data_IF_402337613981
#
_entry.id   IF_402337613981
#
_cell.length_a   1.000
_cell.length_b   1.000
_cell.length_c   1.000
_cell.angle_alpha   90.00
_cell.angle_beta   90.00
_cell.angle_gamma   90.00
#
_symmetry.space_group_name_H-M   'P 1'
#
loop_
_entity.id
_entity.type
_entity.pdbx_description
1 polymer ?
#
# COMPACT_ATOMS: atom_id res chain seq x y z
N UNK A 1 8.87 -33.36 -3.22
CA UNK A 1 10.07 -32.90 -3.32
C UNK A 1 11.13 -33.97 -2.28
N UNK A 2 10.40 -33.73 -0.93
CA UNK A 2 12.16 -34.32 -0.11
C UNK A 2 11.25 -35.79 0.24
N UNK A 3 10.39 -36.37 0.13
CA UNK A 3 10.38 -38.10 -0.09
C UNK A 3 10.69 -38.87 -1.43
N UNK A 4 10.94 -38.16 -2.31
CA UNK A 4 11.35 -38.16 -3.80
C UNK A 4 12.88 -38.05 -3.33
N UNK A 5 13.52 -37.27 -2.80
CA UNK A 5 14.90 -37.36 -2.63
C UNK A 5 15.48 -38.44 -2.00
N UNK A 6 14.80 -38.43 -0.92
CA UNK A 6 15.53 -39.01 0.42
C UNK A 6 15.38 -40.89 -0.45
N UNK A 7 14.15 -41.45 -0.94
CA UNK A 7 14.28 -42.40 -1.67
C UNK A 7 14.98 -42.56 -3.17
N UNK A 8 15.39 -41.45 -3.21
CA UNK A 8 16.68 -41.54 -4.75
C UNK A 8 18.48 -41.65 -3.79
N UNK A 9 18.30 -40.94 -3.31
CA UNK A 9 19.70 -40.57 -2.38
C UNK A 9 20.13 -41.31 -1.18
N UNK A 10 18.80 -41.58 -0.84
CA UNK A 10 19.17 -42.38 0.59
C UNK A 10 18.92 -43.49 1.14
N UNK A 11 17.13 -43.84 1.22
CA UNK A 11 16.74 -44.99 1.19
C UNK A 11 15.34 -45.10 0.69
N UNK A 12 15.11 -45.77 -0.53
CA UNK A 12 13.68 -45.86 -0.82
C UNK A 12 12.55 -46.46 0.72
N UNK A 13 12.15 -45.40 0.70
CA UNK A 13 10.98 -45.45 2.17
C UNK A 13 9.53 -44.85 2.23
N UNK A 14 9.60 -44.39 1.35
CA UNK A 14 8.01 -43.58 1.50
C UNK A 14 7.34 -43.83 0.10
N UNK A 15 6.24 -43.98 -0.18
CA UNK A 15 5.24 -43.49 -1.36
C UNK A 15 5.10 -42.75 -1.29
N UNK A 16 5.38 -42.46 -2.75
CA UNK A 16 5.65 -41.39 -3.04
C UNK A 16 3.82 -40.28 -3.83
N UNK A 17 3.48 -41.84 -4.10
CA UNK A 17 2.41 -41.43 -5.11
C UNK A 17 0.93 -41.19 -3.88
N UNK A 18 1.27 -42.09 -3.02
CA UNK A 18 0.33 -41.62 -1.79
C UNK A 18 0.47 -40.67 -1.38
N UNK A 19 1.39 -40.31 -1.14
CA UNK A 19 1.94 -38.60 -0.41
C UNK A 19 1.46 -37.50 -1.35
N UNK A 20 1.42 -38.06 -3.29
CA UNK A 20 0.59 -36.81 -3.75
C UNK A 20 -0.88 -37.12 -3.87
N UNK A 21 -1.35 -38.45 -3.49
CA UNK A 21 -2.82 -38.39 -3.45
C UNK A 21 -3.48 -37.49 -2.46
N UNK A 22 -2.88 -37.92 -1.08
CA UNK A 22 -2.91 -37.11 0.20
C UNK A 22 -3.07 -35.57 -0.16
N UNK A 23 -2.01 -35.19 -0.95
CA UNK A 23 -1.72 -34.01 -1.39
C UNK A 23 -2.68 -33.26 -1.97
N UNK A 24 -3.64 -34.14 -3.18
CA UNK A 24 -4.38 -33.40 -3.82
C UNK A 24 -5.87 -33.64 -3.39
N UNK A 25 -6.15 -34.56 -2.76
CA UNK A 25 -7.50 -34.65 -1.91
C UNK A 25 -7.50 -33.62 -0.80
N UNK A 26 -6.27 -33.49 -0.33
CA UNK A 26 -7.18 -32.93 1.25
C UNK A 26 -5.93 -31.24 1.74
N UNK A 27 -4.80 -31.23 0.50
CA UNK A 27 -4.00 -29.97 0.90
C UNK A 27 -4.18 -29.15 -0.52
N UNK A 28 -4.41 -29.28 -1.67
CA UNK A 28 -4.76 -28.52 -2.70
C UNK A 28 -6.19 -27.80 -2.68
N UNK A 29 -7.01 -27.78 -1.83
CA UNK A 29 -8.24 -27.18 -1.84
C UNK A 29 -7.42 -26.00 -1.02
N UNK A 30 -6.99 -26.84 0.21
CA UNK A 30 -6.74 -25.73 1.48
C UNK A 30 -5.60 -24.52 1.25
N UNK A 31 -4.25 -24.89 -0.09
CA UNK A 31 -3.43 -24.17 -0.76
C UNK A 31 -4.50 -22.58 -1.73
N UNK A 32 -5.37 -23.20 -2.35
CA UNK A 32 -6.43 -22.29 -3.23
C UNK A 32 -7.36 -21.22 -1.67
N UNK A 33 -7.48 -21.57 -1.33
CA UNK A 33 -8.02 -20.59 0.05
C UNK A 33 -6.59 -19.78 1.07
N UNK A 34 -6.16 -20.58 1.22
CA UNK A 34 -5.17 -20.21 2.36
C UNK A 34 -3.76 -19.60 1.44
N UNK A 35 -3.37 -18.82 1.30
CA UNK A 35 -2.07 -18.29 0.66
C UNK A 35 -0.79 -18.65 1.39
N UNK A 36 -0.15 -19.90 1.58
CA UNK A 36 0.39 -20.46 2.53
C UNK A 36 1.37 -21.32 1.45
N UNK A 37 2.75 -21.14 1.79
CA UNK A 37 3.84 -21.45 1.22
C UNK A 37 5.04 -21.01 0.28
N UNK A 38 5.76 -21.02 -0.65
CA UNK A 38 7.08 -20.34 -0.90
C UNK A 38 6.48 -19.29 -1.37
N UNK A 39 6.21 -17.88 -0.88
CA UNK A 39 6.41 -16.75 -1.05
C UNK A 39 8.04 -16.03 -1.33
N UNK A 40 8.03 -14.74 -2.08
CA UNK A 40 9.54 -14.26 -2.01
C UNK A 40 9.74 -13.79 -0.35
N UNK A 41 8.50 -12.97 0.19
CA UNK A 41 9.15 -12.59 1.36
C UNK A 41 9.31 -13.76 2.59
N UNK A 42 8.82 -14.77 2.25
CA UNK A 42 9.38 -16.26 3.32
C UNK A 42 10.57 -16.33 2.95
N UNK A 43 10.77 -16.67 1.86
CA UNK A 43 12.21 -16.71 1.61
C UNK A 43 13.50 -15.83 2.27
N UNK A 44 12.85 -14.45 1.73
CA UNK A 44 14.14 -13.28 2.69
C UNK A 44 13.74 -13.62 4.10
N UNK A 45 12.25 -14.29 4.83
CA UNK A 45 12.87 -14.36 6.11
C UNK A 45 13.66 -15.30 6.49
N UNK A 46 13.73 -16.11 5.87
CA UNK A 46 14.42 -17.10 6.00
C UNK A 46 16.02 -17.00 5.88
N UNK A 47 16.33 -15.97 5.02
CA UNK A 47 17.65 -15.83 4.48
C UNK A 47 18.26 -14.41 6.01
N UNK A 48 17.14 -13.84 6.28
CA UNK A 48 17.63 -13.18 7.86
C UNK A 48 17.06 -13.82 9.21
N UNK A 49 17.24 -15.28 8.68
CA UNK A 49 16.81 -16.04 10.13
C UNK A 49 15.71 -15.77 10.98
N UNK A 50 14.45 -14.64 10.37
CA UNK A 50 13.62 -14.46 11.08
C UNK A 50 11.97 -15.52 10.78
N UNK A 51 11.64 -15.24 12.40
CA UNK A 51 10.07 -16.22 12.12
C UNK A 51 9.41 -15.54 10.87
N UNK A 52 9.12 -16.59 10.26
CA UNK A 52 8.21 -16.28 9.19
C UNK A 52 6.70 -15.28 9.07
N UNK A 53 6.43 -15.18 10.64
CA UNK A 53 5.60 -14.33 10.68
C UNK A 53 5.66 -13.29 10.75
N UNK A 54 6.96 -12.41 10.19
CA UNK A 54 6.99 -11.03 10.55
C UNK A 54 6.98 -10.99 9.10
N UNK A 55 7.44 -11.43 8.30
CA UNK A 55 7.17 -11.46 6.80
C UNK A 55 5.57 -11.26 6.65
N UNK A 56 4.51 -12.16 7.08
CA UNK A 56 3.23 -12.50 6.95
C UNK A 56 2.57 -11.12 7.19
N UNK A 57 3.39 -10.83 8.49
CA UNK A 57 2.62 -9.11 9.01
C UNK A 57 2.77 -8.25 8.18
N UNK A 58 4.01 -7.89 7.17
CA UNK A 58 4.78 -7.17 6.72
C UNK A 58 3.75 -7.55 5.12
N UNK A 59 3.67 -8.47 4.88
CA UNK A 59 2.57 -8.46 3.59
C UNK A 59 1.17 -8.21 3.57
N UNK A 60 0.51 -8.75 4.50
CA UNK A 60 -0.65 -8.19 4.69
C UNK A 60 -0.70 -6.84 4.62
N UNK A 61 -0.09 -5.85 4.88
CA UNK A 61 0.01 -4.27 4.65
C UNK A 61 -0.33 -4.24 2.80
N UNK A 62 0.02 -4.73 2.35
CA UNK A 62 0.25 -4.33 0.76
C UNK A 62 1.00 -3.05 0.31
N UNK A 63 1.37 -3.19 1.48
CA UNK A 63 1.91 -1.17 1.02
C UNK A 63 3.45 -1.36 0.64
N UNK A 64 4.28 -2.16 1.34
CA UNK A 64 5.33 -2.45 1.01
C UNK A 64 5.85 -3.08 -0.64
N UNK A 65 7.15 -2.74 -0.92
CA UNK A 65 7.72 -3.57 -1.96
C UNK A 65 8.36 -4.88 -1.41
N UNK A 66 9.35 -5.73 -1.56
CA UNK A 66 9.99 -7.07 -1.36
C UNK A 66 11.03 -6.61 -0.85
N UNK A 67 12.02 -5.02 -1.52
CA UNK A 67 13.10 -4.53 -0.41
C UNK A 67 12.48 -3.99 0.47
N UNK A 68 11.05 -3.00 0.57
CA UNK A 68 11.12 -2.61 2.04
C UNK A 68 11.11 -3.71 2.94
N UNK A 69 10.16 -5.06 2.90
CA UNK A 69 10.18 -5.44 3.78
C UNK A 69 11.31 -6.33 3.99
N UNK A 70 12.58 -6.85 3.03
CA UNK A 70 14.00 -6.85 3.51
C UNK A 70 14.71 -5.72 4.18
N UNK A 71 14.20 -4.62 4.16
CA UNK A 71 14.65 -3.79 5.30
C UNK A 71 14.25 -3.91 6.67
N UNK A 72 12.83 -3.75 6.40
CA UNK A 72 12.06 -4.05 8.18
C UNK A 72 13.05 -5.47 8.66
N UNK A 73 12.62 -6.20 7.98
CA UNK A 73 13.34 -7.83 8.81
C UNK A 73 14.92 -7.75 9.03
N UNK A 74 15.93 -6.77 8.17
CA UNK A 74 17.09 -6.31 8.75
C UNK A 74 17.19 -5.82 10.05
N UNK A 75 16.13 -4.92 10.34
CA UNK A 75 16.19 -4.16 11.20
C UNK A 75 16.02 -4.73 12.74
N UNK A 76 15.35 -6.09 12.86
CA UNK A 76 15.08 -6.96 13.42
C UNK A 76 16.08 -7.70 14.34
N UNK A 77 16.13 -7.33 15.49
CA UNK A 77 18.02 -7.33 16.21
C UNK A 77 17.40 -8.97 16.49
N UNK A 78 18.92 -9.81 16.25
CA UNK A 78 19.27 -10.72 15.90
C UNK A 78 18.27 -11.78 16.69
N UNK A 79 19.07 -11.63 18.44
CA UNK A 79 18.19 -12.45 19.62
C UNK A 79 16.87 -12.18 19.20
N UNK A 80 15.83 -11.20 18.67
CA UNK A 80 14.73 -11.34 18.97
C UNK A 80 13.96 -12.32 17.36
N UNK A 81 14.72 -12.61 16.45
CA UNK A 81 14.42 -12.90 15.36
C UNK A 81 13.50 -14.43 15.08
N UNK A 82 14.03 -15.65 16.18
CA UNK A 82 13.57 -16.78 15.92
C UNK A 82 12.03 -16.86 16.52
N UNK A 83 11.84 -15.74 18.03
CA UNK A 83 10.12 -15.86 18.54
C UNK A 83 9.37 -14.68 17.62
N UNK A 84 8.19 -14.97 17.25
CA UNK A 84 7.18 -14.28 16.73
C UNK A 84 6.99 -12.76 17.53
N UNK A 85 7.35 -11.30 17.81
CA UNK A 85 6.77 -10.53 18.75
C UNK A 85 6.19 -9.68 17.61
N UNK A 86 5.16 -9.59 17.59
CA UNK A 86 3.48 -8.47 17.04
C UNK A 86 4.12 -7.28 17.58
N UNK A 87 4.66 -6.85 18.52
CA UNK A 87 4.55 -5.52 19.59
C UNK A 87 5.90 -5.34 18.43
N UNK A 88 7.13 -5.56 18.82
CA UNK A 88 8.60 -5.50 17.72
C UNK A 88 7.48 -5.13 16.60
N UNK A 89 7.40 -6.11 15.43
CA UNK A 89 6.89 -5.92 14.32
C UNK A 89 6.24 -4.70 13.80
N UNK A 90 5.53 -4.67 14.58
CA UNK A 90 4.43 -3.43 14.50
C UNK A 90 5.24 -1.57 14.68
N UNK A 91 6.27 -2.17 15.77
CA UNK A 91 6.93 -0.88 15.91
C UNK A 91 7.76 0.12 15.04
N UNK A 92 8.80 -1.44 14.72
CA UNK A 92 9.47 -1.38 13.61
C UNK A 92 8.88 -0.88 12.11
N UNK A 93 7.25 -1.44 12.01
CA UNK A 93 7.11 -1.26 10.63
C UNK A 93 6.45 0.21 10.80
N UNK A 94 6.13 0.90 12.17
CA UNK A 94 5.76 2.27 11.83
C UNK A 94 6.91 3.13 11.98
N UNK A 95 7.88 2.68 12.84
CA UNK A 95 9.24 3.46 12.31
C UNK A 95 9.93 3.76 11.07
N UNK A 96 9.98 2.33 10.03
CA UNK A 96 10.06 2.61 8.86
C UNK A 96 9.34 3.52 7.83
N UNK A 97 7.82 3.70 8.27
CA UNK A 97 6.75 4.14 7.65
C UNK A 97 7.21 5.68 7.76
N UNK A 98 7.51 6.26 9.36
CA UNK A 98 7.02 7.44 9.73
C UNK A 98 8.64 8.16 9.78
N UNK A 99 8.63 8.63 8.55
CA UNK A 99 9.48 9.98 8.59
C UNK A 99 9.39 11.18 8.53
N UNK A 100 9.15 11.70 9.47
CA UNK A 100 8.99 13.00 10.13
C UNK A 100 9.54 14.12 8.84
N UNK A 101 9.07 14.90 8.14
CA UNK A 101 9.37 16.14 7.57
C UNK A 101 8.67 17.43 8.29
N UNK A 102 9.54 18.52 8.16
CA UNK A 102 9.00 20.03 7.51
C UNK A 102 8.01 19.95 6.91
N UNK A 103 6.25 19.59 6.72
CA UNK A 103 5.68 20.10 5.48
C UNK A 103 5.35 21.34 4.83
N UNK A 104 5.65 22.26 5.79
CA UNK A 104 5.21 23.87 5.79
C UNK A 104 4.66 24.16 4.33
N UNK A 105 6.03 24.37 3.71
CA UNK A 105 5.59 24.87 2.69
C UNK A 105 4.72 23.81 1.67
N UNK A 106 5.15 22.84 1.66
CA UNK A 106 4.12 21.90 1.00
C UNK A 106 2.28 22.19 1.43
N UNK A 107 2.29 22.32 2.35
CA UNK A 107 0.68 22.27 2.76
C UNK A 107 0.35 24.24 2.32
N UNK A 108 1.53 25.00 3.10
CA UNK A 108 1.08 26.26 2.24
C UNK A 108 0.70 26.15 0.92
N UNK A 109 1.64 25.87 0.18
CA UNK A 109 1.25 25.59 -1.36
C UNK A 109 0.30 25.02 -1.85
N UNK A 110 -0.09 23.63 -1.25
CA UNK A 110 -1.61 23.33 -1.38
C UNK A 110 -2.75 24.11 -0.39
N UNK A 111 -2.60 24.79 0.28
CA UNK A 111 -3.47 25.80 0.71
C UNK A 111 -3.70 26.99 -0.52
N UNK A 112 -3.05 27.57 -0.66
CA UNK A 112 -3.04 28.50 -1.97
C UNK A 112 -3.64 27.98 -2.94
N UNK A 113 -3.41 26.80 -3.95
CA UNK A 113 -3.81 26.25 -4.76
C UNK A 113 -5.65 25.92 -4.86
N UNK A 114 -6.19 25.39 -3.46
CA UNK A 114 -6.97 24.95 -3.07
C UNK A 114 -7.88 26.28 -2.28
N UNK A 115 -7.58 27.37 -2.39
CA UNK A 115 -8.33 28.24 -1.64
C UNK A 115 -9.84 28.60 -2.75
N UNK A 116 -10.68 29.09 -2.09
CA UNK A 116 -12.04 28.98 -2.79
C UNK A 116 -12.42 28.17 -3.78
N UNK A 117 -12.00 26.78 -3.73
CA UNK A 117 -12.14 25.84 -5.29
C UNK A 117 -12.91 24.71 -4.43
N UNK A 118 -14.20 24.09 -5.17
CA UNK A 118 -14.44 22.68 -5.11
C UNK A 118 -13.36 21.68 -5.15
N UNK A 119 -13.75 20.64 -4.40
CA UNK A 119 -12.75 19.43 -4.46
C UNK A 119 -13.33 18.67 -4.77
N UNK A 120 -13.03 17.26 -5.81
CA UNK A 120 -13.53 16.12 -5.84
C UNK A 120 -12.19 15.44 -5.29
N UNK A 121 -12.76 14.22 -4.64
CA UNK A 121 -11.58 13.45 -4.63
C UNK A 121 -12.02 11.87 -4.62
N UNK A 122 -11.43 11.14 -5.61
CA UNK A 122 -11.65 10.04 -6.38
C UNK A 122 -11.03 8.69 -5.96
N UNK A 123 -11.48 7.44 -5.13
CA UNK A 123 -10.87 6.72 -4.73
C UNK A 123 -11.23 5.31 -5.69
N UNK A 124 -10.71 3.88 -5.75
CA UNK A 124 -10.46 3.39 -7.33
C UNK A 124 -11.46 2.28 -6.53
N UNK A 125 -12.63 2.41 -5.70
CA UNK A 125 -14.02 1.49 -5.67
C UNK A 125 -14.58 1.51 -6.54
N UNK A 126 -15.15 -0.09 -6.89
CA UNK A 126 -16.19 0.02 -7.25
C UNK A 126 -16.98 0.79 -8.38
N UNK A 127 -17.93 2.12 -7.15
CA UNK A 127 -19.00 2.56 -7.18
C UNK A 127 -18.59 3.97 -8.02
N UNK A 128 -17.01 4.45 -8.37
CA UNK A 128 -16.36 4.84 -9.43
C UNK A 128 -16.63 4.64 -10.70
N UNK A 129 -16.75 3.49 -11.26
CA UNK A 129 -16.70 2.73 -12.32
C UNK A 129 -18.36 2.68 -12.33
N UNK A 130 -19.03 2.35 -11.83
CA UNK A 130 -20.46 2.32 -12.14
C UNK A 130 -21.20 3.90 -11.96
N UNK A 131 -20.52 4.46 -11.70
CA UNK A 131 -20.87 5.57 -11.37
C UNK A 131 -20.14 7.10 -12.35
N UNK A 132 -19.31 6.30 -13.64
CA UNK A 132 -18.48 7.17 -14.36
C UNK A 132 -19.28 8.12 -14.98
N UNK A 133 -20.47 8.09 -15.45
CA UNK A 133 -20.54 9.75 -16.34
C UNK A 133 -20.93 10.45 -15.54
N UNK A 134 -21.78 9.94 -14.25
CA UNK A 134 -21.94 10.81 -13.41
C UNK A 134 -21.02 12.13 -12.76
N UNK A 135 -19.81 10.91 -12.33
CA UNK A 135 -18.56 11.76 -12.44
C UNK A 135 -18.22 13.12 -12.78
N UNK A 136 -17.95 12.28 -14.40
CA UNK A 136 -17.70 12.85 -15.34
C UNK A 136 -18.39 14.63 -15.86
N UNK A 137 -19.65 14.54 -15.64
CA UNK A 137 -20.82 15.55 -15.71
C UNK A 137 -20.41 16.48 -14.97
N UNK A 138 -20.15 15.99 -13.60
CA UNK A 138 -19.82 16.54 -12.12
C UNK A 138 -18.55 17.36 -12.32
N UNK A 139 -17.55 16.88 -12.63
CA UNK A 139 -16.33 17.77 -13.31
C UNK A 139 -16.34 18.46 -14.28
N UNK A 140 -17.19 17.94 -15.30
CA UNK A 140 -17.34 19.38 -16.57
C UNK A 140 -18.11 20.63 -15.96
N UNK A 141 -19.36 20.53 -14.78
CA UNK A 141 -20.41 21.27 -14.67
C UNK A 141 -19.82 22.03 -13.32
N UNK A 142 -18.79 21.67 -12.19
CA UNK A 142 -18.18 22.24 -11.45
C UNK A 142 -16.97 22.79 -11.41
N UNK A 143 -16.57 22.36 -12.18
CA UNK A 143 -14.80 22.11 -12.66
C UNK A 143 -13.83 22.47 -11.63
N UNK A 144 -14.36 21.26 -10.46
CA UNK A 144 -13.86 21.37 -9.28
C UNK A 144 -11.70 20.68 -9.40
N UNK A 145 -11.17 21.25 -8.06
CA UNK A 145 -9.93 20.55 -8.13
C UNK A 145 -10.24 19.04 -7.89
N UNK A 146 -9.22 17.92 -8.98
CA UNK A 146 -9.74 16.50 -8.85
C UNK A 146 -7.96 15.54 -8.14
N UNK A 147 -8.64 15.58 -7.12
CA UNK A 147 -7.62 14.77 -6.53
C UNK A 147 -7.76 12.89 -6.91
N UNK A 148 -7.17 11.81 -7.33
CA UNK A 148 -6.99 11.04 -7.21
C UNK A 148 -5.95 9.92 -6.08
N UNK A 149 -6.42 8.84 -5.67
CA UNK A 149 -5.86 8.31 -4.66
C UNK A 149 -5.01 7.13 -5.24
N UNK A 150 -4.01 7.07 -4.74
CA UNK A 150 -3.55 5.64 -5.62
C UNK A 150 -3.66 5.25 -6.75
N UNK A 151 -4.45 5.62 -7.75
CA UNK A 151 -4.66 5.72 -8.97
C UNK A 151 -4.56 6.71 -9.74
N UNK A 152 -4.10 6.37 -11.25
CA UNK A 152 -4.27 7.56 -12.47
C UNK A 152 -5.15 7.13 -13.33
N UNK A 153 -5.87 8.02 -14.03
CA UNK A 153 -6.87 7.74 -14.98
C UNK A 153 -7.09 9.06 -15.87
N UNK A 154 -6.79 9.18 -16.79
CA UNK A 154 -6.54 10.16 -17.67
C UNK A 154 -7.95 10.96 -17.94
N UNK A 155 -9.06 10.21 -17.70
CA UNK A 155 -10.34 10.66 -18.35
C UNK A 155 -11.09 11.61 -17.24
N UNK A 156 -10.40 11.58 -16.22
CA UNK A 156 -11.04 12.09 -14.64
C UNK A 156 -9.81 13.80 -14.72
N UNK A 157 -9.01 13.50 -16.02
CA UNK A 157 -8.03 14.61 -16.21
C UNK A 157 -7.64 15.18 -14.32
N UNK A 158 -6.60 14.44 -13.83
CA UNK A 158 -6.55 14.96 -12.72
C UNK A 158 -5.83 16.12 -11.89
N UNK A 159 -6.23 16.97 -11.33
CA UNK A 159 -4.72 18.31 -10.88
C UNK A 159 -4.10 17.54 -9.75
N UNK A 160 -4.11 16.64 -9.26
CA UNK A 160 -2.89 15.85 -8.31
C UNK A 160 -3.37 14.79 -7.89
N UNK A 161 -2.47 13.60 -7.85
CA UNK A 161 -2.47 12.39 -7.52
C UNK A 161 -1.90 11.81 -5.71
N UNK A 162 -3.02 11.72 -4.75
CA UNK A 162 -1.70 11.15 -3.65
C UNK A 162 -1.61 9.87 -3.26
N UNK A 163 -0.27 9.64 -2.87
CA UNK A 163 0.40 8.64 -3.03
C UNK A 163 0.98 8.10 -1.40
N UNK A 164 0.73 7.31 -0.84
CA UNK A 164 1.28 6.90 0.50
C UNK A 164 1.81 5.51 0.73
N UNK A 165 1.69 4.79 -0.45
CA UNK A 165 2.45 3.24 -0.77
C UNK A 165 3.65 2.98 -1.60
N UNK A 166 4.79 3.29 -1.49
CA UNK A 166 5.80 2.31 -2.40
C UNK A 166 5.62 1.84 -3.36
N UNK A 167 5.02 0.57 -3.18
CA UNK A 167 4.11 -0.38 -4.18
C UNK A 167 3.26 0.30 -5.14
N UNK A 168 2.54 1.24 -4.94
CA UNK A 168 1.60 2.16 -5.82
C UNK A 168 2.44 3.61 -6.34
N UNK A 169 3.40 3.89 -5.62
CA UNK A 169 4.20 4.75 -6.22
C UNK A 169 4.60 4.36 -7.43
N UNK A 170 5.37 2.95 -7.30
CA UNK A 170 5.81 2.34 -8.69
C UNK A 170 5.23 2.18 -9.75
N UNK A 171 4.23 1.54 -9.92
CA UNK A 171 3.19 1.29 -10.97
C UNK A 171 2.39 2.67 -11.39
N UNK A 172 2.06 3.94 -10.33
CA UNK A 172 1.44 5.15 -10.97
C UNK A 172 2.37 6.21 -11.07
N UNK A 173 3.52 6.08 -10.24
CA UNK A 173 4.10 7.76 -10.64
C UNK A 173 4.67 7.74 -11.75
N UNK A 174 5.14 6.70 -12.55
CA UNK A 174 4.98 7.34 -13.84
C UNK A 174 3.87 7.60 -14.96
N UNK A 175 3.13 6.96 -14.57
CA UNK A 175 1.88 7.51 -15.24
C UNK A 175 1.35 8.98 -15.12
N UNK A 176 1.32 9.68 -13.85
CA UNK A 176 0.77 11.01 -13.17
C UNK A 176 1.98 11.29 -14.10
N UNK A 177 3.31 11.08 -13.90
CA UNK A 177 4.25 12.26 -14.61
C UNK A 177 3.63 12.41 -16.16
N UNK A 178 3.43 11.11 -16.98
CA UNK A 178 3.01 11.37 -18.52
C UNK A 178 1.81 12.29 -18.44
N UNK A 179 0.83 12.86 -17.68
CA UNK A 179 -0.33 13.48 -17.43
C UNK A 179 0.25 14.66 -17.28
N UNK A 180 -0.09 15.68 -18.28
CA UNK A 180 -0.01 16.81 -18.53
C UNK A 180 -0.73 17.45 -17.24
N UNK A 181 0.60 18.68 -16.12
CA UNK A 181 -0.57 19.46 -15.24
C UNK A 181 -0.92 18.76 -14.08
N UNK A 182 -0.57 17.04 -13.79
CA UNK A 182 -0.92 16.50 -12.98
C UNK A 182 0.12 16.73 -11.59
N UNK A 183 -0.17 16.76 -10.62
CA UNK A 183 1.23 16.90 -9.34
C UNK A 183 0.75 15.15 -8.73
N UNK A 184 2.22 15.00 -8.23
CA UNK A 184 2.43 14.11 -7.48
C UNK A 184 2.25 14.90 -6.43
N UNK A 185 1.95 14.37 -4.76
CA UNK A 185 1.52 14.48 -3.90
C UNK A 185 2.06 13.22 -3.17
N UNK A 186 3.01 13.58 -2.62
CA UNK A 186 3.84 11.72 -2.03
C UNK A 186 3.76 12.26 -0.35
N UNK A 187 3.80 11.12 0.41
CA UNK A 187 4.37 11.26 1.55
C UNK A 187 5.40 10.88 1.96
N UNK A 188 6.07 11.51 3.40
CA UNK A 188 7.40 11.72 3.49
C UNK A 188 7.93 10.19 3.74
N UNK A 189 7.26 8.83 3.81
CA UNK A 189 8.03 7.47 3.60
C UNK A 189 8.37 7.31 2.30
N UNK A 190 8.01 7.83 1.17
CA UNK A 190 8.13 8.26 -0.12
C UNK A 190 9.43 8.68 -0.65
N UNK A 191 10.41 9.77 0.43
CA UNK A 191 10.85 10.66 0.22
C UNK A 191 11.77 10.37 -0.59
N UNK A 192 12.77 9.31 -0.62
CA UNK A 192 13.74 8.30 -1.27
C UNK A 192 13.38 8.06 -2.80
N UNK A 193 12.04 7.92 -2.68
CA UNK A 193 11.55 7.40 -4.48
C UNK A 193 11.31 8.24 -4.96
N UNK A 194 10.89 9.74 -4.62
CA UNK A 194 10.28 10.35 -5.48
C UNK A 194 10.99 11.46 -6.01
N UNK A 195 10.96 11.96 -7.56
CA UNK A 195 11.66 12.68 -8.12
C UNK A 195 11.40 13.91 -8.01
N UNK A 196 11.77 15.23 -8.62
CA UNK A 196 11.86 16.55 -8.95
C UNK A 196 10.19 16.77 -9.27
N UNK A 197 9.52 17.72 -8.56
CA UNK A 197 8.43 18.18 -8.92
C UNK A 197 7.26 17.76 -7.98
N UNK A 198 7.79 16.73 -7.18
CA UNK A 198 6.96 16.18 -5.97
C UNK A 198 6.52 16.80 -4.97
N UNK A 199 5.19 17.00 -4.32
CA UNK A 199 4.92 17.75 -2.82
C UNK A 199 5.09 16.44 -2.02
N UNK A 200 5.78 16.63 -1.03
CA UNK A 200 6.16 16.00 0.18
C UNK A 200 5.34 16.60 1.36
N UNK A 201 4.40 15.65 1.63
CA UNK A 201 3.89 15.71 3.11
C UNK A 201 4.34 14.56 3.86
N UNK A 202 4.31 15.23 5.53
CA UNK A 202 4.87 14.34 7.00
C UNK A 202 3.46 12.81 6.86
N UNK A 203 4.16 11.70 6.51
CA UNK A 203 2.82 10.93 6.94
C UNK A 203 3.03 10.75 8.00
N UNK A 204 3.43 11.19 9.14
CA UNK A 204 2.92 11.01 10.96
C UNK A 204 1.71 11.84 11.15
N UNK A 205 1.95 12.91 10.20
CA UNK A 205 0.63 14.07 10.27
C UNK A 205 -0.44 13.45 9.17
N UNK A 206 -0.37 12.73 8.36
CA UNK A 206 -1.46 12.80 7.45
C UNK A 206 -2.39 11.22 8.18
N UNK A 207 -1.62 9.86 9.15
CA UNK A 207 -2.07 9.35 9.49
C UNK A 207 -3.11 9.11 10.44
N UNK A 208 -3.63 8.24 10.31
CA UNK A 208 -5.05 8.19 11.55
C UNK A 208 -4.61 7.65 12.95
N UNK A 209 -5.18 7.90 14.36
CA UNK A 209 -4.96 7.29 15.32
C UNK A 209 -5.26 5.81 15.28
N UNK A 210 -6.48 5.87 14.50
CA UNK A 210 -7.67 4.34 14.97
C UNK A 210 -6.75 3.29 13.58
N UNK A 211 -6.30 2.12 14.41
CA UNK A 211 -5.18 1.31 13.84
C UNK A 211 -5.80 0.55 13.36
N UNK A 212 -7.08 0.63 12.74
CA UNK A 212 -8.05 -0.13 11.61
C UNK A 212 -7.73 0.64 10.12
N UNK A 213 -8.08 1.81 9.89
CA UNK A 213 -7.64 2.92 9.36
C UNK A 213 -6.44 3.40 9.19
N UNK A 214 -5.48 3.30 9.81
CA UNK A 214 -4.00 4.41 9.83
C UNK A 214 -3.62 4.16 8.58
N UNK A 215 -3.24 3.69 8.22
CA UNK A 215 -3.05 3.50 6.55
C UNK A 215 -3.65 3.66 5.41
N UNK A 216 -5.08 4.45 5.32
CA UNK A 216 -5.71 4.76 4.48
C UNK A 216 -5.99 5.84 3.50
N UNK A 217 -5.36 5.76 2.58
CA UNK A 217 -4.56 6.72 1.82
C UNK A 217 -5.65 7.87 1.90
N UNK A 218 -6.98 7.15 1.08
CA UNK A 218 -8.02 8.05 1.46
C UNK A 218 -8.54 9.05 2.46
N UNK A 219 -8.52 8.49 2.92
CA UNK A 219 -8.57 9.33 4.76
C UNK A 219 -7.57 10.16 5.21
N UNK A 220 -5.73 9.68 5.22
CA UNK A 220 -5.04 10.45 5.05
C UNK A 220 -4.98 11.55 3.91
N UNK A 221 -5.28 11.53 2.59
CA UNK A 221 -5.83 12.60 1.88
C UNK A 221 -6.80 13.34 2.27
N UNK A 222 -7.96 13.13 3.12
CA UNK A 222 -9.35 13.86 3.51
C UNK A 222 -8.27 15.06 4.88
N UNK A 223 -7.58 13.94 5.69
CA UNK A 223 -6.47 14.81 6.86
C UNK A 223 -6.06 16.14 6.16
N UNK A 224 -5.48 15.28 5.59
CA UNK A 224 -4.05 16.30 4.53
C UNK A 224 -4.88 17.73 4.05
N UNK A 225 -5.95 17.66 3.15
CA UNK A 225 -7.12 18.76 2.88
C UNK A 225 -7.29 19.63 4.00
N UNK A 226 -7.95 18.92 5.69
CA UNK A 226 -8.23 19.45 6.16
C UNK A 226 -7.65 20.48 6.66
N UNK A 227 -6.14 20.05 7.29
CA UNK A 227 -4.72 21.01 7.20
C UNK A 227 -4.73 22.12 6.03
N UNK A 228 -4.97 21.61 5.02
CA UNK A 228 -5.04 22.93 3.70
C UNK A 228 -6.24 23.92 4.01
N UNK A 229 -7.35 23.85 5.06
CA UNK A 229 -7.98 24.75 5.40
C UNK A 229 -9.05 24.30 4.14
N UNK A 230 -9.29 22.99 3.65
CA UNK A 230 -10.64 22.77 2.64
C UNK A 230 -11.94 22.78 3.38
N UNK A 231 -12.71 23.67 2.54
CA UNK A 231 -14.24 23.61 3.12
C UNK A 231 -15.05 22.92 2.32
N UNK A 232 -15.08 22.57 1.48
CA UNK A 232 -15.91 21.81 0.24
C UNK A 232 -15.45 20.53 -0.16
N UNK A 233 -15.81 19.55 0.12
CA UNK A 233 -15.03 17.73 -0.58
C UNK A 233 -15.91 17.38 -1.14
N UNK A 234 -15.82 17.02 -2.44
CA UNK A 234 -16.77 15.62 -2.97
C UNK A 234 -16.28 14.06 -2.84
N UNK A 235 -16.30 13.52 -2.83
CA UNK A 235 -16.23 12.04 -2.55
C UNK A 235 -16.79 11.46 -3.87
N UNK A 236 -15.80 10.52 -4.41
CA UNK A 236 -16.42 9.59 -4.94
C UNK A 236 -15.60 8.34 -5.29
N UNK A 237 -16.14 6.74 -5.42
CA UNK A 237 -15.34 5.55 -5.41
C UNK A 237 -14.74 5.27 -3.55
N UNK A 238 -15.16 5.96 -2.43
CA UNK A 238 -15.14 5.44 -1.31
C UNK A 238 -16.09 4.43 -0.81
N UNK A 239 -16.04 2.99 -1.25
CA UNK A 239 -17.03 2.53 -1.63
C UNK A 239 -16.83 1.12 0.11
N UNK A 240 -16.01 1.46 0.91
CA UNK A 240 -14.93 0.65 1.69
C UNK A 240 -14.25 -0.32 1.34
N UNK A 241 -14.25 -1.52 2.42
CA UNK A 241 -13.87 -3.02 2.52
C UNK A 241 -14.69 -3.80 2.63
N UNK A 242 -15.04 -4.22 1.78
CA UNK A 242 -16.02 -5.28 1.88
C UNK A 242 -15.50 -6.43 2.49
N UNK A 243 -16.09 -6.82 3.83
CA UNK A 243 -15.61 -8.37 4.42
C UNK A 243 -15.57 -9.29 3.33
N UNK A 244 -14.19 -9.87 2.90
CA UNK A 244 -14.15 -11.08 2.59
C UNK A 244 -14.92 -12.65 3.07
#
# INVERSE_FOLDING_TARGET
>A
LIARYINQNIQSRYNVAMVMDIYDEYIAFLRREYEWGYTMAYHIAAIHACHPNYAAYLLNKQTLTMQDIESVLRSIPKERRVEFDKGLIRQLYAQFQNRAIDDSRAVEELSALLRGRKLLVLAPGQSLRTRETQVLEFIRREAPFVFTVNFADPKFRPDACFISSHKRLDIIGPQVRDMAGARLILTSNLAAYGGEGCLFVDYGQCVNEDGMVSGNAGLMLLKLLGRCGARQVFLAGFDGFRPQ
#
